data_IF_355054221734
#
_entry.id   IF_355054221734
#
_cell.length_a   1.000
_cell.length_b   1.000
_cell.length_c   1.000
_cell.angle_alpha   90.00
_cell.angle_beta   90.00
_cell.angle_gamma   90.00
#
_symmetry.space_group_name_H-M   'P 1'
#
loop_
_entity.id
_entity.type
_entity.pdbx_description
1 polymer ?
#
# COMPACT_ATOMS: atom_id res chain seq x y z
N UNK A 1 14.77 -3.28 15.48
CA UNK A 1 14.26 -4.10 14.81
C UNK A 1 12.26 -4.06 15.48
N UNK A 2 11.89 -3.85 13.94
CA UNK A 2 10.39 -3.72 14.06
C UNK A 2 9.29 -4.37 15.05
N UNK A 3 8.39 -3.49 16.01
CA UNK A 3 7.35 -4.49 16.66
C UNK A 3 6.73 -5.53 15.23
N UNK A 4 6.18 -6.34 15.90
CA UNK A 4 5.02 -6.95 15.20
C UNK A 4 3.90 -6.28 14.53
N UNK A 5 3.54 -5.33 15.28
CA UNK A 5 2.36 -4.34 14.61
C UNK A 5 2.38 -3.43 13.49
N UNK A 6 4.27 -2.77 13.49
CA UNK A 6 4.67 -2.59 12.22
C UNK A 6 4.89 -3.47 11.12
N UNK A 7 5.35 -4.53 11.21
CA UNK A 7 5.17 -5.56 10.29
C UNK A 7 3.55 -5.90 9.64
N UNK A 8 2.96 -6.05 10.60
CA UNK A 8 1.63 -6.58 10.41
C UNK A 8 1.29 -5.54 9.38
N UNK A 9 1.71 -3.95 9.65
CA UNK A 9 0.69 -2.88 8.42
C UNK A 9 1.50 -2.39 7.60
N UNK A 10 2.65 -2.75 7.82
CA UNK A 10 3.76 -3.14 6.22
C UNK A 10 3.67 -4.03 5.31
N UNK A 11 2.84 -5.42 5.70
CA UNK A 11 2.23 -5.99 4.94
C UNK A 11 0.73 -5.86 4.52
N UNK A 12 0.09 -5.42 5.32
CA UNK A 12 -1.22 -4.87 4.52
C UNK A 12 -0.81 -2.99 3.53
N UNK A 13 0.44 -2.72 3.89
CA UNK A 13 0.56 -1.55 2.79
C UNK A 13 1.19 -2.69 1.59
N UNK A 14 1.97 -3.72 1.45
CA UNK A 14 2.31 -4.32 0.14
C UNK A 14 1.09 -4.96 -0.18
N UNK A 15 0.12 -5.33 0.23
CA UNK A 15 -1.27 -5.88 -0.37
C UNK A 15 -1.92 -4.71 -1.09
N UNK A 16 -2.41 -3.49 -0.33
CA UNK A 16 -3.13 -2.76 -0.99
C UNK A 16 -2.51 -1.98 -2.62
N UNK A 17 -0.77 -1.80 -2.30
CA UNK A 17 -0.17 -1.42 -2.83
C UNK A 17 -0.19 -2.47 -4.54
N UNK A 18 0.09 -3.58 -4.09
CA UNK A 18 -0.24 -4.92 -5.43
C UNK A 18 -1.25 -4.74 -6.13
N UNK A 19 -2.18 -4.59 -5.08
CA UNK A 19 -3.80 -4.07 -5.65
C UNK A 19 -3.91 -3.09 -6.65
N UNK A 20 -3.50 -1.85 -6.35
CA UNK A 20 -3.51 -0.46 -7.20
C UNK A 20 -2.49 -0.81 -8.20
N UNK A 21 -1.10 -1.50 -8.50
CA UNK A 21 -0.55 -1.73 -9.40
C UNK A 21 -0.45 -3.06 -10.75
N UNK A 22 -1.48 -4.04 -9.63
CA UNK A 22 -1.84 -5.11 -10.83
C UNK A 22 -2.68 -4.15 -12.06
N UNK A 23 -2.04 -4.77 -13.06
CA UNK A 23 -2.18 -4.11 -14.37
C UNK A 23 -3.83 -4.41 -14.59
N UNK A 24 -4.98 -3.55 -15.19
CA UNK A 24 -5.94 -3.44 -15.33
C UNK A 24 -6.54 -5.16 -16.28
N UNK A 25 -6.15 -5.94 -15.60
CA UNK A 25 -6.90 -7.11 -16.55
C UNK A 25 -8.29 -7.46 -15.62
N UNK A 26 -9.22 -7.57 -16.81
CA UNK A 26 -10.50 -7.90 -15.99
C UNK A 26 -9.90 -9.39 -16.30
N UNK A 27 -9.90 -9.24 -14.58
CA UNK A 27 -10.30 -11.07 -13.67
C UNK A 27 -11.43 -11.14 -14.34
N UNK A 28 -11.79 -11.64 -15.25
CA UNK A 28 -13.52 -12.39 -15.65
C UNK A 28 -14.08 -11.24 -16.40
N UNK A 29 -14.92 -11.55 -17.34
CA UNK A 29 -16.12 -11.14 -18.06
C UNK A 29 -17.57 -10.43 -16.98
N UNK A 30 -17.16 -10.06 -16.38
CA UNK A 30 -17.89 -9.13 -14.60
C UNK A 30 -18.29 -7.93 -15.33
N UNK A 31 -19.57 -7.34 -15.85
CA UNK A 31 -19.68 -6.42 -15.84
C UNK A 31 -19.79 -5.10 -14.47
N UNK A 32 -18.58 -5.04 -13.81
CA UNK A 32 -18.60 -4.51 -12.65
C UNK A 32 -18.42 -3.16 -13.67
N UNK A 33 -19.54 -1.80 -13.66
CA UNK A 33 -18.68 -0.74 -14.05
C UNK A 33 -17.86 0.29 -13.93
N UNK A 34 -17.51 0.82 -14.90
CA UNK A 34 -16.16 1.83 -14.78
C UNK A 34 -16.17 2.22 -13.48
N UNK A 35 -17.32 2.80 -12.56
CA UNK A 35 -17.51 3.67 -11.79
C UNK A 35 -17.19 2.56 -10.40
N UNK A 36 -17.30 2.00 -10.28
CA UNK A 36 -17.26 0.57 -9.22
C UNK A 36 -15.95 0.17 -9.42
N UNK A 37 -15.12 -0.05 -10.29
CA UNK A 37 -13.32 -0.01 -10.20
C UNK A 37 -12.94 1.34 -9.74
N UNK A 38 -13.45 2.33 -10.26
CA UNK A 38 -12.64 4.00 -9.62
C UNK A 38 -12.92 3.95 -8.44
N UNK A 39 -14.13 3.43 -7.55
CA UNK A 39 -14.17 3.84 -6.09
C UNK A 39 -13.93 3.26 -5.57
N UNK A 40 -13.44 1.76 -6.24
CA UNK A 40 -12.84 0.43 -5.42
C UNK A 40 -11.30 1.02 -5.37
N UNK A 41 -10.65 1.76 -6.49
CA UNK A 41 -9.70 1.74 -6.18
C UNK A 41 -9.15 3.23 -5.23
N UNK A 42 -10.17 4.50 -5.65
CA UNK A 42 -10.14 4.84 -4.60
C UNK A 42 -10.43 4.63 -2.98
N UNK A 43 -10.56 3.97 -2.64
CA UNK A 43 -10.84 3.16 -1.16
C UNK A 43 -9.45 2.14 -1.03
N UNK A 44 -8.78 1.36 -2.21
CA UNK A 44 -7.69 1.10 -1.44
C UNK A 44 -6.33 2.13 -1.31
N UNK A 45 -6.39 3.24 -2.23
CA UNK A 45 -5.65 4.03 -2.09
C UNK A 45 -6.03 5.43 -0.69
N UNK A 46 -7.18 5.45 -0.68
CA UNK A 46 -7.25 6.10 1.39
C UNK A 46 -6.78 4.84 2.29
N UNK A 47 -6.79 3.74 2.05
CA UNK A 47 -6.37 2.86 3.03
C UNK A 47 -4.95 2.61 3.03
N UNK A 48 -4.48 3.04 2.08
CA UNK A 48 -2.71 2.97 2.26
C UNK A 48 -2.49 4.29 2.76
N UNK A 49 -3.09 5.55 2.31
CA UNK A 49 -2.32 6.64 2.90
C UNK A 49 -2.63 6.64 4.22
N UNK A 50 -4.24 6.02 4.71
CA UNK A 50 -3.91 6.00 6.34
C UNK A 50 -3.16 4.89 7.10
N UNK A 51 -2.69 3.95 6.59
CA UNK A 51 -1.63 3.29 6.86
C UNK A 51 0.01 3.67 6.43
N UNK A 52 0.25 4.37 5.78
CA UNK A 52 1.52 5.48 5.56
C UNK A 52 1.55 6.13 6.79
N UNK A 53 0.24 6.78 6.68
CA UNK A 53 -0.06 7.74 7.82
C UNK A 53 0.04 7.30 10.08
N UNK A 54 0.49 6.09 10.18
CA UNK A 54 0.80 5.53 10.88
C UNK A 54 2.43 6.09 11.67
N UNK A 55 2.25 6.38 13.13
CA UNK A 55 3.66 6.98 13.46
C UNK A 55 4.63 5.93 13.40
N UNK A 56 4.65 4.89 14.27
CA UNK A 56 5.53 3.43 13.99
C UNK A 56 5.70 3.34 13.05
N UNK A 57 4.92 2.66 11.97
CA UNK A 57 5.97 2.74 10.32
C UNK A 57 6.44 3.68 9.63
N UNK A 58 5.91 5.34 9.69
CA UNK A 58 6.63 6.36 9.17
C UNK A 58 8.10 6.00 10.02
N UNK A 59 7.99 5.93 11.59
CA UNK A 59 9.80 6.13 12.37
C UNK A 59 10.91 5.28 11.51
N UNK A 60 9.87 3.89 11.69
CA UNK A 60 10.35 2.55 10.60
C UNK A 60 11.05 2.92 9.79
N UNK A 61 10.36 3.47 8.97
CA UNK A 61 10.30 3.33 7.48
C UNK A 61 11.91 5.03 7.78
N UNK A 62 11.63 5.91 8.02
CA UNK A 62 12.71 7.18 8.17
C UNK A 62 14.14 6.64 8.62
N UNK A 63 13.88 5.51 9.76
CA UNK A 63 14.97 4.49 10.06
C UNK A 63 15.90 3.66 8.97
N UNK A 64 14.80 2.94 8.28
CA UNK A 64 15.62 2.42 7.11
C UNK A 64 15.68 3.08 6.29
N UNK A 65 15.70 4.45 5.81
CA UNK A 65 16.23 5.49 4.38
C UNK A 65 17.44 5.93 5.56
N UNK A 66 17.54 5.91 6.73
CA UNK A 66 18.94 6.74 7.28
C UNK A 66 20.39 5.45 7.65
N UNK A 67 19.56 4.53 7.35
CA UNK A 67 20.68 3.19 7.03
C UNK A 67 21.15 2.89 5.76
N UNK A 68 20.08 4.16 4.72
CA UNK A 68 20.22 3.18 3.17
C UNK A 68 19.99 2.12 2.84
N UNK A 69 18.79 1.30 3.49
CA UNK A 69 18.49 0.33 3.09
C UNK A 69 16.80 0.22 2.05
N UNK A 70 16.46 1.81 1.86
CA UNK A 70 15.46 2.33 1.52
C UNK A 70 16.21 2.98 0.60
N UNK A 71 16.52 2.55 -1.19
CA UNK A 71 16.68 3.64 -1.84
C UNK A 71 15.46 4.72 -2.16
N UNK A 72 15.55 5.60 -2.44
CA UNK A 72 14.94 6.86 -3.20
C UNK A 72 14.66 6.01 -4.31
N UNK A 73 13.60 5.71 -5.22
CA UNK A 73 13.75 5.04 -6.54
C UNK A 73 14.56 6.10 -7.35
N UNK A 74 15.36 6.16 -7.87
CA UNK A 74 15.58 7.03 -8.71
C UNK A 74 15.20 6.81 -10.23
#
# INVERSE_FOLDING_TARGET
>A
MPSESVLIRLASIAVHAEELLAPDQPTGKVRVGLTKIKNDRRRTMEDLLVLLADPEVRGYLTEMERLGMLQPNG
#
